data_IF_099536349620
#
_entry.id   IF_099536349620
#
_cell.length_a   1.000
_cell.length_b   1.000
_cell.length_c   1.000
_cell.angle_alpha   90.00
_cell.angle_beta   90.00
_cell.angle_gamma   90.00
#
_symmetry.space_group_name_H-M   'P 1'
#
loop_
_entity.id
_entity.type
_entity.pdbx_description
1 polymer ?
#
# COMPACT_ATOMS: atom_id res chain seq x y z
N UNK A 1 -17.94 60.77 11.15
CA UNK A 1 -16.83 60.39 10.38
C UNK A 1 -16.86 59.52 9.15
N UNK A 2 -17.51 59.79 8.42
CA UNK A 2 -17.90 58.28 7.08
C UNK A 2 -16.15 58.07 6.15
N UNK A 3 -16.13 57.01 5.95
CA UNK A 3 -15.40 56.10 4.73
C UNK A 3 -16.18 54.95 4.68
N UNK A 4 -16.71 55.13 3.90
CA UNK A 4 -17.08 54.60 2.17
C UNK A 4 -17.10 53.13 1.87
N UNK A 5 -17.95 52.66 1.31
CA UNK A 5 -17.53 51.44 0.70
C UNK A 5 -17.09 51.24 -0.53
N UNK A 6 -16.71 50.36 -1.00
CA UNK A 6 -16.41 49.91 -2.28
C UNK A 6 -15.80 48.53 -2.56
N UNK A 7 -16.78 48.05 -3.46
CA UNK A 7 -16.49 46.78 -4.30
C UNK A 7 -15.84 45.78 -3.92
N UNK A 8 -15.73 44.19 -4.53
CA UNK A 8 -17.02 44.00 -5.07
C UNK A 8 -16.57 42.05 -5.18
N UNK A 9 -17.43 41.34 -5.49
CA UNK A 9 -17.55 40.14 -5.66
C UNK A 9 -16.05 39.37 -6.28
N UNK A 10 -15.43 39.06 -5.77
CA UNK A 10 -14.85 37.95 -7.25
C UNK A 10 -14.90 37.16 -6.46
N UNK A 11 -15.48 35.91 -7.12
CA UNK A 11 -15.28 34.66 -6.54
C UNK A 11 -13.98 33.96 -6.97
N UNK A 12 -13.50 33.48 -5.48
CA UNK A 12 -11.72 32.90 -6.18
C UNK A 12 -11.84 32.17 -7.17
N UNK A 13 -10.80 32.23 -8.34
CA UNK A 13 -10.60 31.37 -8.46
C UNK A 13 -9.83 29.99 -8.14
N UNK A 14 -10.28 29.13 -8.53
CA UNK A 14 -9.59 27.95 -7.99
C UNK A 14 -8.14 28.00 -8.30
N UNK A 15 -7.36 28.22 -6.80
CA UNK A 15 -5.82 28.41 -6.99
C UNK A 15 -5.35 27.01 -7.41
N UNK A 16 -4.11 28.30 -8.73
CA UNK A 16 -3.57 26.44 -9.58
C UNK A 16 -3.16 25.34 -8.85
N UNK A 17 -3.01 24.98 -7.88
CA UNK A 17 -3.22 24.10 -6.96
C UNK A 17 -4.12 22.71 -7.63
N UNK A 18 -5.21 22.88 -7.30
CA UNK A 18 -6.56 22.35 -8.07
C UNK A 18 -6.06 21.46 -9.73
N UNK A 19 -5.50 22.52 -10.34
CA UNK A 19 -5.29 22.70 -11.61
C UNK A 19 -3.96 21.50 -11.71
N UNK A 20 -2.96 21.64 -11.47
CA UNK A 20 -1.80 20.81 -10.71
C UNK A 20 -2.15 19.25 -10.08
N UNK A 21 -3.39 19.36 -9.26
CA UNK A 21 -4.19 18.19 -9.17
C UNK A 21 -4.94 17.53 -10.10
N UNK A 22 -4.98 18.21 -11.16
CA UNK A 22 -5.99 17.71 -11.62
C UNK A 22 -5.47 17.16 -12.72
N UNK A 23 -4.14 17.83 -13.25
CA UNK A 23 -3.26 17.61 -14.00
C UNK A 23 -1.99 16.59 -13.54
N UNK A 24 -2.07 16.36 -11.83
CA UNK A 24 -1.74 15.05 -11.61
C UNK A 24 -2.50 14.07 -11.74
N UNK A 25 -3.75 14.15 -12.12
CA UNK A 25 -5.24 12.63 -12.34
C UNK A 25 -4.93 12.27 -13.52
N UNK A 26 -4.74 12.95 -14.61
CA UNK A 26 -4.83 11.94 -15.98
C UNK A 26 -3.32 12.00 -16.26
N UNK A 27 -3.07 10.93 -15.66
CA UNK A 27 -2.18 10.06 -15.71
C UNK A 27 -1.87 9.50 -17.48
N UNK A 28 -0.56 9.56 -18.05
CA UNK A 28 0.04 9.20 -19.09
C UNK A 28 -0.80 9.57 -20.66
N UNK A 29 -2.17 9.33 -20.37
CA UNK A 29 -2.83 10.00 -22.21
C UNK A 29 -3.06 11.23 -22.23
N UNK A 30 -3.04 12.10 -21.09
CA UNK A 30 -2.72 14.22 -21.54
C UNK A 30 -1.65 14.08 -22.31
N UNK A 31 -0.27 13.28 -22.13
CA UNK A 31 1.45 13.60 -22.28
C UNK A 31 0.37 13.32 -23.66
N UNK A 32 0.25 12.01 -24.22
CA UNK A 32 0.38 11.41 -25.04
C UNK A 32 -0.42 11.83 -26.39
N UNK A 33 -1.57 12.89 -25.77
CA UNK A 33 -2.42 13.66 -26.93
C UNK A 33 -1.51 15.16 -27.16
N UNK A 34 -0.45 15.49 -25.85
CA UNK A 34 0.21 16.50 -26.19
C UNK A 34 1.47 16.26 -27.28
N UNK A 35 1.46 14.94 -26.87
CA UNK A 35 3.02 14.30 -28.38
C UNK A 35 2.38 14.23 -29.56
N UNK A 36 0.93 14.16 -29.92
CA UNK A 36 0.21 13.96 -31.13
C UNK A 36 0.39 15.32 -31.58
N UNK A 37 -0.25 16.45 -31.17
CA UNK A 37 0.65 17.53 -31.49
C UNK A 37 1.58 18.65 -31.49
N UNK A 38 2.65 18.28 -30.81
CA UNK A 38 3.67 18.23 -31.43
C UNK A 38 4.46 17.88 -32.36
N UNK A 39 4.14 16.96 -32.96
CA UNK A 39 4.89 15.99 -34.42
C UNK A 39 4.12 16.81 -35.41
N UNK A 40 2.80 17.53 -35.27
CA UNK A 40 2.44 18.10 -36.62
C UNK A 40 3.26 19.88 -37.03
N UNK A 41 3.66 20.23 -35.60
CA UNK A 41 3.94 21.73 -35.35
C UNK A 41 5.63 22.08 -34.66
N UNK A 42 6.32 21.49 -34.72
CA UNK A 42 8.07 21.40 -34.26
C UNK A 42 8.80 21.61 -35.39
N UNK A 43 8.71 23.23 -35.91
CA UNK A 43 9.89 23.85 -36.72
C UNK A 43 11.19 23.01 -36.19
N UNK A 44 11.96 22.86 -36.93
CA UNK A 44 13.19 22.11 -36.64
C UNK A 44 14.64 22.78 -36.04
N UNK A 45 14.33 23.69 -35.59
CA UNK A 45 15.34 24.77 -35.52
C UNK A 45 16.29 25.09 -34.06
N UNK A 46 16.16 24.38 -32.86
CA UNK A 46 16.71 23.72 -31.64
C UNK A 46 16.50 22.68 -30.78
N UNK A 47 16.56 21.49 -30.86
CA UNK A 47 15.91 19.76 -30.33
C UNK A 47 16.57 20.05 -29.33
N UNK A 48 17.49 20.92 -28.03
CA UNK A 48 18.86 20.40 -27.44
C UNK A 48 18.13 20.06 -25.98
N UNK A 49 16.60 21.25 -25.58
CA UNK A 49 16.87 21.26 -24.09
C UNK A 49 15.46 20.51 -23.77
N UNK A 50 14.40 20.39 -24.72
CA UNK A 50 13.09 19.43 -23.93
C UNK A 50 13.05 18.44 -23.76
N UNK A 51 14.16 17.51 -24.99
CA UNK A 51 14.21 15.86 -25.16
C UNK A 51 15.31 15.31 -23.88
N UNK A 52 16.12 16.38 -23.48
CA UNK A 52 16.82 15.89 -22.06
C UNK A 52 15.80 16.07 -21.02
N UNK A 53 15.32 17.38 -20.80
CA UNK A 53 14.44 17.38 -19.88
C UNK A 53 13.42 15.83 -19.23
N UNK A 54 13.02 15.81 -20.38
CA UNK A 54 11.99 14.82 -20.60
C UNK A 54 12.79 13.19 -20.78
N UNK A 55 13.84 12.94 -20.51
CA UNK A 55 14.66 11.88 -20.49
C UNK A 55 14.76 11.87 -18.92
N UNK A 56 15.24 12.54 -18.11
CA UNK A 56 15.29 12.93 -17.12
C UNK A 56 14.03 12.61 -16.20
N UNK A 57 12.84 13.26 -16.67
CA UNK A 57 11.45 13.03 -16.28
C UNK A 57 10.79 11.63 -16.21
N UNK A 58 10.95 11.28 -17.35
CA UNK A 58 10.88 9.79 -17.79
C UNK A 58 11.76 8.62 -17.05
N UNK A 59 12.90 9.15 -16.56
CA UNK A 59 14.08 8.38 -15.57
C UNK A 59 13.33 8.44 -14.56
N UNK A 60 13.12 9.34 -13.45
CA UNK A 60 12.10 9.32 -12.50
C UNK A 60 10.64 8.66 -12.48
N UNK A 61 9.71 9.25 -13.33
CA UNK A 61 8.42 8.62 -13.40
C UNK A 61 8.86 6.79 -13.25
N UNK A 62 9.40 6.13 -13.91
CA UNK A 62 10.09 4.93 -14.17
C UNK A 62 10.43 4.35 -12.67
N UNK A 63 11.46 5.27 -11.95
CA UNK A 63 12.04 5.05 -10.68
C UNK A 63 10.89 4.89 -9.78
N UNK A 64 9.81 6.16 -9.60
CA UNK A 64 8.65 6.16 -8.91
C UNK A 64 7.49 4.98 -9.24
N UNK A 65 7.40 4.83 -10.66
CA UNK A 65 6.64 3.66 -11.05
C UNK A 65 7.24 2.00 -10.21
N UNK A 66 8.27 1.94 -10.43
CA UNK A 66 9.14 1.17 -9.68
C UNK A 66 8.84 0.79 -7.84
N UNK A 67 9.06 1.92 -7.04
CA UNK A 67 8.22 1.99 -6.01
C UNK A 67 6.77 1.92 -5.54
N UNK A 68 6.27 2.30 -6.57
CA UNK A 68 4.27 1.98 -6.67
C UNK A 68 4.66 0.73 -6.49
N UNK A 69 4.85 -0.33 -7.32
CA UNK A 69 5.09 -1.20 -7.74
C UNK A 69 5.65 -2.12 -6.70
N UNK A 70 6.36 -1.86 -6.18
CA UNK A 70 7.29 -2.24 -4.51
C UNK A 70 6.45 -2.24 -3.50
N UNK A 71 5.75 -1.01 -4.02
CA UNK A 71 4.19 -0.82 -2.36
C UNK A 71 3.12 -1.89 -2.59
N UNK A 72 2.65 -1.73 -3.55
CA UNK A 72 1.92 -2.60 -4.05
C UNK A 72 2.23 -4.39 -3.88
N UNK A 73 3.22 -4.21 -3.98
CA UNK A 73 3.77 -6.03 -3.31
C UNK A 73 3.85 -5.98 -2.24
N UNK A 74 4.06 -5.34 -1.27
CA UNK A 74 4.25 -5.10 0.13
C UNK A 74 2.78 -5.40 0.48
N UNK A 75 1.64 -4.43 0.03
CA UNK A 75 0.74 -5.04 0.71
C UNK A 75 0.13 -5.82 0.39
N UNK A 76 0.15 -6.92 -0.82
CA UNK A 76 -0.31 -8.18 -1.31
C UNK A 76 0.47 -8.88 -0.47
N UNK A 77 1.40 -9.12 -0.20
CA UNK A 77 2.26 -10.12 1.35
C UNK A 77 1.35 -9.91 2.22
N UNK A 78 1.45 -8.96 2.73
CA UNK A 78 0.61 -7.79 3.77
C UNK A 78 -0.70 -8.53 4.20
N UNK A 79 -1.24 -8.96 2.94
CA UNK A 79 -2.83 -9.14 2.97
C UNK A 79 -3.04 -10.88 2.81
N UNK A 80 -2.02 -11.06 2.12
CA UNK A 80 -1.50 -12.70 2.42
C UNK A 80 -1.21 -13.58 3.72
N UNK A 81 -0.03 -12.62 4.17
CA UNK A 81 0.17 -13.21 5.30
C UNK A 81 -1.39 -13.11 6.60
N UNK A 82 -2.14 -11.99 6.29
CA UNK A 82 -3.25 -11.56 7.19
C UNK A 82 -4.23 -12.27 7.14
N UNK A 83 -4.57 -13.53 5.91
CA UNK A 83 -5.51 -14.12 5.63
C UNK A 83 -4.79 -15.89 6.20
N UNK A 84 -3.54 -15.80 6.30
CA UNK A 84 -2.91 -16.87 6.78
C UNK A 84 -2.65 -16.82 8.31
N UNK A 85 -2.37 -15.41 9.02
CA UNK A 85 -2.68 -15.00 10.69
C UNK A 85 -4.51 -15.15 10.78
N UNK A 86 -5.13 -14.89 10.18
CA UNK A 86 -6.88 -14.80 10.31
C UNK A 86 -6.94 -16.62 10.82
N UNK A 87 -6.32 -17.56 9.70
CA UNK A 87 -6.53 -19.39 10.27
C UNK A 87 -5.92 -19.73 11.29
N UNK A 88 -5.10 -18.61 11.41
CA UNK A 88 -4.44 -19.44 13.12
C UNK A 88 -5.13 -18.94 14.09
N UNK A 89 -5.49 -18.54 14.32
CA UNK A 89 -7.16 -18.02 15.37
C UNK A 89 -7.53 -19.20 16.21
N UNK A 90 -6.90 -19.37 17.24
CA UNK A 90 -7.88 -20.81 17.45
C UNK A 90 -6.82 -21.99 17.71
N UNK A 91 -5.34 -21.32 17.09
CA UNK A 91 -4.67 -23.08 16.71
C UNK A 91 -3.78 -22.65 17.30
N UNK A 92 -2.98 -23.88 17.73
CA UNK A 92 -1.44 -23.63 18.70
C UNK A 92 -0.43 -23.69 18.09
N UNK A 93 0.13 -22.65 18.70
CA UNK A 93 1.45 -22.50 17.77
C UNK A 93 2.81 -21.85 18.50
N UNK A 94 4.22 -22.22 18.15
CA UNK A 94 5.02 -21.66 19.06
C UNK A 94 5.72 -20.63 18.17
N UNK A 95 5.99 -19.60 19.25
CA UNK A 95 6.50 -18.33 18.49
C UNK A 95 7.47 -17.53 20.04
N UNK A 96 8.30 -16.87 18.75
CA UNK A 96 9.01 -16.28 19.42
C UNK A 96 8.75 -14.88 20.01
N UNK A 97 8.78 -14.45 21.52
CA UNK A 97 7.63 -13.35 21.50
C UNK A 97 8.98 -12.10 21.42
N UNK A 98 8.35 -10.60 21.29
CA UNK A 98 9.37 -9.51 21.59
C UNK A 98 10.43 -9.60 22.13
N UNK A 99 10.27 -9.71 23.44
CA UNK A 99 11.31 -10.07 24.91
C UNK A 99 12.37 -10.76 24.34
N UNK A 100 11.90 -11.68 23.57
CA UNK A 100 13.16 -13.29 23.30
C UNK A 100 12.75 -14.09 24.32
N UNK A 101 11.58 -14.19 24.57
CA UNK A 101 10.87 -15.34 25.41
C UNK A 101 10.30 -16.65 24.32
N UNK A 102 10.24 -17.26 24.48
CA UNK A 102 9.65 -18.36 23.48
C UNK A 102 8.27 -18.85 24.17
N UNK A 103 6.97 -18.37 23.67
CA UNK A 103 5.37 -18.49 24.46
C UNK A 103 4.93 -19.46 22.84
N UNK A 104 4.27 -20.22 24.11
CA UNK A 104 3.48 -21.36 23.02
C UNK A 104 2.05 -21.82 23.88
N UNK A 105 1.58 -21.42 22.88
CA UNK A 105 0.16 -21.11 23.15
C UNK A 105 -0.98 -21.27 21.96
N UNK A 106 -2.42 -20.84 22.54
CA UNK A 106 -3.46 -20.80 21.15
C UNK A 106 -3.64 -18.80 20.87
N UNK A 107 -3.69 -19.11 19.27
CA UNK A 107 -3.58 -17.91 19.08
C UNK A 107 -4.84 -17.02 19.31
N UNK A 108 -5.35 -16.19 20.45
CA UNK A 108 -6.15 -15.08 20.99
C UNK A 108 -6.26 -14.77 19.68
N UNK A 109 -5.77 -13.87 18.69
CA UNK A 109 -6.67 -12.77 18.11
C UNK A 109 -5.68 -12.49 17.06
N UNK A 110 -6.08 -11.48 15.66
CA UNK A 110 -4.91 -11.36 14.81
C UNK A 110 -5.18 -10.01 15.36
N UNK A 111 -4.00 -8.77 15.02
CA UNK A 111 -3.76 -7.31 14.75
C UNK A 111 -3.41 -7.08 13.41
N UNK A 112 -3.94 -6.46 12.72
CA UNK A 112 -3.02 -5.75 11.97
C UNK A 112 -2.30 -4.49 11.96
N UNK A 113 -1.34 -4.51 11.65
CA UNK A 113 -0.59 -2.90 11.92
C UNK A 113 0.21 -2.61 10.72
N UNK A 114 0.69 -1.29 10.61
CA UNK A 114 1.51 -0.90 9.29
C UNK A 114 2.67 -1.75 8.83
N UNK A 115 3.23 -2.63 9.84
CA UNK A 115 4.16 -3.01 9.43
C UNK A 115 3.80 -4.57 9.59
N UNK A 116 2.38 -5.00 9.32
CA UNK A 116 2.24 -6.29 8.90
C UNK A 116 1.36 -6.98 10.29
N UNK A 117 0.95 -8.56 10.06
CA UNK A 117 -0.38 -8.92 11.03
C UNK A 117 0.66 -9.04 12.35
N UNK A 118 0.28 -8.85 13.30
CA UNK A 118 0.69 -9.49 14.61
C UNK A 118 -0.15 -10.16 15.78
N UNK A 119 -0.17 -11.61 16.03
CA UNK A 119 -0.73 -12.52 16.43
C UNK A 119 -0.68 -11.91 18.25
N UNK A 120 -2.01 -12.39 19.10
CA UNK A 120 -1.80 -12.54 20.65
C UNK A 120 -1.87 -14.13 20.81
N UNK A 121 -0.84 -13.88 21.91
CA UNK A 121 -1.00 -15.47 22.22
C UNK A 121 -0.75 -15.28 23.99
N UNK A 122 -1.84 -15.77 24.51
CA UNK A 122 -2.10 -15.66 25.97
C UNK A 122 -1.56 -14.27 26.64
N UNK A 123 -2.23 -13.16 25.69
CA UNK A 123 -1.76 -11.82 26.03
C UNK A 123 -0.58 -11.44 26.10
N UNK A 124 0.29 -11.81 25.04
CA UNK A 124 1.22 -11.60 24.68
C UNK A 124 1.73 -11.48 23.09
N UNK A 125 2.06 -10.39 22.44
CA UNK A 125 1.98 -9.87 21.37
C UNK A 125 3.58 -10.18 20.58
N UNK A 126 3.17 -10.91 19.87
CA UNK A 126 3.98 -11.84 19.09
C UNK A 126 4.05 -11.24 16.72
N UNK A 127 4.77 -10.83 16.10
CA UNK A 127 4.91 -10.99 15.14
C UNK A 127 4.92 -11.80 13.98
N UNK A 128 3.46 -11.86 12.98
CA UNK A 128 3.96 -13.32 12.19
C UNK A 128 4.99 -13.77 11.79
N UNK A 129 5.92 -13.46 11.87
CA UNK A 129 7.19 -13.33 11.21
C UNK A 129 7.95 -14.37 11.78
N UNK A 130 7.52 -14.15 13.44
CA UNK A 130 8.08 -14.89 14.72
C UNK A 130 7.50 -16.10 15.06
N UNK A 131 6.69 -16.61 13.94
CA UNK A 131 6.27 -17.59 14.12
C UNK A 131 6.88 -18.80 13.62
N UNK A 132 7.43 -19.97 14.94
CA UNK A 132 8.42 -20.96 14.44
C UNK A 132 7.90 -22.47 13.94
N UNK A 133 6.96 -22.69 14.66
CA UNK A 133 5.81 -23.74 13.97
C UNK A 133 4.25 -24.00 14.56
N UNK A 134 3.44 -24.09 13.75
CA UNK A 134 2.19 -24.16 13.28
C UNK A 134 2.07 -25.64 13.38
N UNK A 135 1.10 -26.05 14.85
CA UNK A 135 0.29 -27.73 14.86
C UNK A 135 -1.12 -27.19 15.06
N UNK A 136 -1.79 -27.87 14.09
CA UNK A 136 -3.30 -27.98 14.59
C UNK A 136 -3.33 -29.22 15.62
N UNK A 137 -3.76 -28.64 16.83
CA UNK A 137 -4.16 -29.19 17.52
C UNK A 137 -5.57 -30.37 17.18
N UNK A 138 -5.90 -31.82 17.39
CA UNK A 138 -6.96 -31.80 16.77
C UNK A 138 -8.26 -31.59 17.79
N UNK A 139 -9.32 -31.34 16.91
CA UNK A 139 -10.45 -31.37 17.89
C UNK A 139 -10.89 -32.13 19.07
N UNK A 140 -10.90 -31.97 20.31
CA UNK A 140 -11.39 -32.82 21.39
C UNK A 140 -12.68 -33.31 20.98
N UNK A 141 -12.88 -34.21 20.27
CA UNK A 141 -14.37 -34.61 19.88
C UNK A 141 -14.61 -35.22 18.75
N UNK A 142 -13.42 -35.81 17.84
CA UNK A 142 -13.50 -36.43 16.71
C UNK A 142 -13.18 -37.98 16.91
N UNK A 143 -14.35 -38.70 17.42
CA UNK A 143 -14.31 -40.07 17.52
C UNK A 143 -13.66 -40.55 16.13
N UNK A 144 -13.22 -40.96 16.44
CA UNK A 144 -12.70 -42.14 15.09
C UNK A 144 -13.55 -43.00 14.68
N UNK A 145 -14.39 -42.84 13.39
CA UNK A 145 -15.28 -43.83 13.59
C UNK A 145 -14.92 -44.94 13.02
N UNK A 146 -13.85 -46.12 13.38
CA UNK A 146 -13.43 -46.93 13.27
C UNK A 146 -14.91 -47.59 11.95
N UNK A 147 -14.65 -47.30 10.96
CA UNK A 147 -15.15 -48.02 9.72
C UNK A 147 -15.02 -49.18 10.12
N UNK A 148 -15.00 -50.30 10.58
CA UNK A 148 -15.28 -52.03 11.13
C UNK A 148 -16.87 -52.20 9.99
N UNK A 149 -16.31 -53.11 8.85
CA UNK A 149 -17.23 -54.17 8.11
C UNK A 149 -16.51 -54.22 6.26
#
# INVERSE_FOLDING_TARGET
MTMISGIGGSAGLPTGDAALTALGGLGSDGFLQLMVAQLRYQNPLNPSDPSAMMMQTAQLAQLDAVQQLASLQRRDLGLQNAVAAAGMVGTNVHALATDGTTVRGVVDAVRYTTLGPVLEIGGQEVPFDQVTEIRRTPAPGGTAVAIDA
#
